data_IF_940295884362
#
_entry.id   IF_940295884362
#
_cell.length_a   1.000
_cell.length_b   1.000
_cell.length_c   1.000
_cell.angle_alpha   90.00
_cell.angle_beta   90.00
_cell.angle_gamma   90.00
#
_symmetry.space_group_name_H-M   'P 1'
#
loop_
_entity.id
_entity.type
_entity.pdbx_description
1 polymer ?
#
# COMPACT_ATOMS: atom_id res chain seq x y z
N UNK A 1 -6.37 -19.08 -8.69
CA UNK A 1 -5.73 -18.29 -8.87
C UNK A 1 -6.53 -17.32 -8.44
N UNK A 2 -6.17 -16.28 -7.55
CA UNK A 2 -6.88 -15.38 -6.26
C UNK A 2 -7.21 -14.27 -7.43
N UNK A 3 -8.73 -14.20 -7.07
CA UNK A 3 -9.58 -12.62 -8.19
C UNK A 3 -9.09 -11.27 -7.82
N UNK A 4 -8.48 -11.33 -6.13
CA UNK A 4 -7.71 -10.37 -5.57
C UNK A 4 -6.46 -10.08 -6.51
N UNK A 5 -5.67 -10.96 -6.56
CA UNK A 5 -4.49 -10.99 -6.66
C UNK A 5 -4.85 -10.76 -9.00
N UNK A 6 -5.60 -11.31 -8.94
CA UNK A 6 -5.86 -10.55 -11.02
C UNK A 6 -6.10 -9.42 -10.69
N UNK A 7 -7.15 -9.25 -9.82
CA UNK A 7 -7.44 -7.41 -9.59
C UNK A 7 -6.48 -6.62 -9.34
N UNK A 8 -5.41 -6.74 -8.73
CA UNK A 8 -4.02 -6.06 -8.58
C UNK A 8 -3.43 -6.00 -9.36
N UNK A 9 -2.95 -7.13 -10.31
CA UNK A 9 -2.56 -6.93 -11.55
C UNK A 9 -3.23 -6.28 -12.67
N UNK A 10 -3.73 -6.24 -12.96
CA UNK A 10 -5.42 -5.74 -13.83
C UNK A 10 -5.37 -4.06 -13.55
N UNK A 11 -5.20 -3.51 -12.39
CA UNK A 11 -5.59 -2.26 -12.04
C UNK A 11 -4.31 -1.57 -11.79
N UNK A 12 -3.31 -2.52 -10.67
CA UNK A 12 -2.04 -1.70 -10.63
C UNK A 12 -1.12 -2.07 -11.37
N UNK A 13 -0.51 -3.44 -11.64
CA UNK A 13 0.88 -3.57 -12.41
C UNK A 13 0.57 -2.93 -14.09
N UNK A 14 -0.81 -3.34 -14.50
CA UNK A 14 -1.18 -2.84 -15.71
C UNK A 14 -0.70 -1.36 -15.91
N UNK A 15 -0.49 -0.53 -15.39
CA UNK A 15 -0.37 0.93 -15.40
C UNK A 15 1.16 1.00 -16.13
N UNK A 16 2.02 0.13 -15.33
CA UNK A 16 3.64 -0.12 -15.71
C UNK A 16 4.45 1.22 -14.59
N UNK A 17 3.39 1.58 -14.08
CA UNK A 17 3.91 2.61 -12.73
C UNK A 17 3.29 2.25 -11.19
N UNK A 18 3.29 1.05 -11.10
CA UNK A 18 3.37 0.16 -9.44
C UNK A 18 4.45 -0.99 -10.11
N UNK A 19 5.36 -1.08 -9.23
CA UNK A 19 6.43 -2.38 -9.34
C UNK A 19 5.62 -3.46 -8.86
N UNK A 20 5.03 -3.27 -7.63
CA UNK A 20 4.35 -4.78 -6.87
C UNK A 20 3.30 -3.94 -5.98
N UNK A 21 2.34 -4.60 -5.57
CA UNK A 21 1.24 -4.33 -4.58
C UNK A 21 0.79 -5.72 -3.90
N UNK A 22 0.30 -5.56 -2.75
CA UNK A 22 -0.56 -6.77 -1.81
C UNK A 22 -1.71 -5.85 -1.31
N UNK A 23 -2.75 -6.56 -0.78
CA UNK A 23 -3.82 -6.45 0.17
C UNK A 23 -3.67 -7.21 1.30
N UNK A 24 -3.62 -6.29 2.24
CA UNK A 24 -3.94 -6.89 4.02
C UNK A 24 -5.50 -6.82 4.40
N UNK A 25 -5.62 -8.02 4.46
CA UNK A 25 -6.95 -7.76 5.77
C UNK A 25 -6.63 -7.35 7.01
N UNK A 26 -7.48 -6.04 7.37
CA UNK A 26 -7.28 -5.70 8.73
C UNK A 26 -8.17 -6.39 9.52
N UNK A 27 -9.00 -7.15 9.68
CA UNK A 27 -9.51 -7.95 10.94
C UNK A 27 -9.13 -9.32 11.16
N UNK A 28 -8.06 -10.07 9.58
CA UNK A 28 -7.36 -11.12 10.24
C UNK A 28 -5.90 -11.06 10.06
N UNK A 29 -5.63 -9.42 9.74
CA UNK A 29 -4.14 -9.02 10.46
C UNK A 29 -3.03 -10.00 9.08
N UNK A 30 -3.76 -10.21 8.33
CA UNK A 30 -2.74 -10.75 6.75
C UNK A 30 -3.10 -10.19 5.75
N UNK A 31 -1.73 -10.63 4.60
CA UNK A 31 -1.74 -10.25 3.36
C UNK A 31 -2.32 -11.31 2.62
N UNK A 32 -3.83 -11.02 2.10
CA UNK A 32 -4.90 -12.07 1.32
C UNK A 32 -4.39 -12.13 -0.12
N UNK A 33 -3.53 -11.02 -0.75
CA UNK A 33 -3.53 -10.87 -2.00
C UNK A 33 -1.94 -10.43 -2.41
N UNK A 34 -1.15 -10.57 -3.04
CA UNK A 34 -0.19 -9.95 -3.91
C UNK A 34 0.10 -10.09 -5.11
N UNK A 35 0.87 -8.99 -5.80
CA UNK A 35 1.50 -9.43 -7.05
C UNK A 35 2.68 -10.77 -7.02
N UNK A 36 3.42 -11.20 -7.97
CA UNK A 36 4.01 -12.22 -8.37
C UNK A 36 5.62 -11.51 -7.49
N UNK A 37 5.72 -12.72 -6.64
CA UNK A 37 7.13 -12.22 -6.34
C UNK A 37 7.04 -10.98 -5.06
N UNK A 38 5.93 -10.73 -4.66
CA UNK A 38 5.39 -9.66 -3.50
C UNK A 38 5.76 -10.10 -2.42
N UNK A 39 6.32 -10.37 -1.67
CA UNK A 39 5.79 -11.09 -0.57
C UNK A 39 6.25 -9.85 0.66
N UNK A 40 5.30 -9.26 1.17
CA UNK A 40 4.80 -8.34 2.36
C UNK A 40 5.11 -9.24 3.76
N UNK A 41 6.16 -9.26 4.88
CA UNK A 41 6.18 -9.92 5.84
C UNK A 41 5.33 -9.31 6.94
N UNK A 42 4.67 -10.65 7.60
CA UNK A 42 3.81 -10.22 8.70
C UNK A 42 3.94 -9.04 9.56
N UNK A 43 5.32 -8.97 10.09
CA UNK A 43 5.67 -8.03 11.01
C UNK A 43 5.48 -6.04 9.97
N UNK A 44 5.97 -6.30 8.67
CA UNK A 44 5.49 -5.29 8.06
C UNK A 44 3.75 -4.91 7.76
N UNK A 45 3.25 -5.59 7.77
CA UNK A 45 2.04 -5.67 7.56
C UNK A 45 0.81 -5.34 8.88
N UNK A 46 1.33 -5.68 10.03
CA UNK A 46 0.85 -5.23 11.38
C UNK A 46 1.01 -3.98 11.52
N UNK A 47 2.57 -3.79 11.00
CA UNK A 47 3.01 -2.16 11.62
C UNK A 47 2.34 -1.16 10.36
N UNK A 48 2.01 -1.77 9.43
CA UNK A 48 0.91 -0.61 8.26
C UNK A 48 -0.46 -0.60 9.19
N UNK A 49 -1.51 -2.07 9.32
CA UNK A 49 -2.03 -1.40 10.25
C UNK A 49 -2.07 -0.52 11.94
N UNK A 50 -1.08 -1.20 12.78
CA UNK A 50 -1.12 0.27 13.46
C UNK A 50 -0.45 1.48 13.06
N UNK A 51 -0.13 1.75 12.06
CA UNK A 51 0.54 2.98 11.48
C UNK A 51 -0.94 3.55 11.52
N UNK A 52 -1.86 3.63 10.60
CA UNK A 52 -3.48 4.04 10.66
C UNK A 52 -4.07 4.34 11.67
N UNK A 53 -3.94 2.89 13.03
CA UNK A 53 -4.59 3.17 14.28
C UNK A 53 -4.05 3.88 15.16
N UNK A 54 -3.04 3.98 15.04
CA UNK A 54 -2.51 4.62 16.64
C UNK A 54 -0.90 5.39 16.35
N UNK A 55 -0.50 5.32 15.22
CA UNK A 55 0.62 6.35 14.96
C UNK A 55 0.91 7.00 13.58
N UNK A 56 -0.01 7.35 13.41
CA UNK A 56 -0.22 8.29 12.06
C UNK A 56 0.86 9.99 12.59
N UNK A 57 0.42 10.18 13.46
CA UNK A 57 1.83 11.39 13.94
C UNK A 57 3.07 11.30 13.92
N UNK A 58 3.70 9.93 14.76
CA UNK A 58 4.57 9.54 14.10
C UNK A 58 4.90 9.39 12.93
N UNK A 59 4.47 8.74 11.96
CA UNK A 59 4.51 7.93 10.96
C UNK A 59 4.89 9.54 10.03
N UNK A 60 4.12 10.73 9.99
CA UNK A 60 4.18 11.49 9.69
C UNK A 60 5.89 12.31 10.24
N UNK A 61 6.06 12.70 11.38
CA UNK A 61 7.80 13.02 11.85
C UNK A 61 8.88 12.57 11.52
N UNK A 62 8.47 10.74 11.38
CA UNK A 62 9.84 9.88 11.47
C UNK A 62 10.08 9.08 9.88
N UNK A 63 8.62 9.08 9.40
CA UNK A 63 8.71 8.16 8.33
C UNK A 63 8.19 6.74 8.57
N UNK A 64 8.86 5.42 8.03
CA UNK A 64 8.24 4.06 8.38
C UNK A 64 9.16 3.15 8.06
N UNK A 65 9.86 2.17 8.62
CA UNK A 65 10.09 0.82 8.07
C UNK A 65 9.45 0.03 7.19
N UNK A 66 9.91 -0.19 5.91
CA UNK A 66 8.64 -1.35 5.32
C UNK A 66 10.30 -1.81 4.15
N UNK A 67 9.90 -3.37 4.60
CA UNK A 67 11.14 -4.48 4.20
C UNK A 67 12.09 -4.05 4.23
N UNK A 68 12.85 -4.07 5.76
CA UNK A 68 14.29 -3.36 5.95
C UNK A 68 14.69 -2.14 5.06
N UNK A 69 13.98 -1.14 4.44
CA UNK A 69 14.28 0.02 3.72
C UNK A 69 13.37 1.01 4.65
N UNK A 70 13.92 2.00 4.63
CA UNK A 70 13.25 3.26 5.56
C UNK A 70 12.80 4.31 4.71
N UNK A 71 11.34 4.93 4.67
CA UNK A 71 11.09 5.17 3.98
C UNK A 71 10.43 6.90 4.76
N UNK A 72 10.59 8.67 4.02
CA UNK A 72 10.22 9.30 4.73
C UNK A 72 8.86 9.23 4.26
N UNK A 73 8.09 9.83 5.16
CA UNK A 73 6.86 10.17 4.92
C UNK A 73 6.58 11.27 3.94
N UNK A 74 5.62 11.33 3.20
CA UNK A 74 4.96 12.28 2.42
C UNK A 74 3.81 12.83 2.63
N UNK A 75 2.90 12.07 2.99
CA UNK A 75 1.77 12.34 3.56
C UNK A 75 1.27 11.26 4.19
N UNK A 76 0.30 11.31 4.98
CA UNK A 76 -0.10 10.75 6.02
C UNK A 76 -1.43 10.88 6.90
N UNK A 77 -2.22 10.32 6.47
CA UNK A 77 -3.96 10.73 7.80
C UNK A 77 -4.70 9.36 7.80
N UNK A 78 -5.83 9.75 7.86
CA UNK A 78 -6.85 8.77 7.75
C UNK A 78 -6.98 7.47 6.73
N UNK A 79 -6.78 7.60 5.65
CA UNK A 79 -7.14 7.06 4.75
C UNK A 79 -5.95 6.71 4.00
N UNK A 80 -4.79 7.46 3.76
CA UNK A 80 -3.63 7.41 3.06
C UNK A 80 -2.33 7.62 3.71
N UNK A 81 -1.60 7.32 3.66
CA UNK A 81 0.12 7.15 3.78
C UNK A 81 0.76 6.78 2.77
N UNK A 82 1.55 7.95 2.42
CA UNK A 82 2.25 8.01 1.23
C UNK A 82 3.76 8.25 1.96
N UNK A 83 4.63 7.33 1.58
CA UNK A 83 6.41 7.80 1.65
C UNK A 83 7.07 7.70 0.38
N UNK A 84 8.37 8.01 0.51
CA UNK A 84 9.34 8.01 -0.47
C UNK A 84 10.52 7.96 0.21
N UNK A 85 11.83 7.43 -0.54
CA UNK A 85 12.96 6.52 -0.46
C UNK A 85 13.72 7.31 -1.93
N UNK A 86 15.47 7.42 -2.10
CA UNK A 86 15.79 7.20 -2.97
C UNK A 86 15.34 5.95 -3.77
N UNK A 87 15.31 4.65 -3.57
CA UNK A 87 15.12 3.81 -4.15
C UNK A 87 13.52 3.76 -4.87
N UNK A 88 12.27 4.65 -4.70
CA UNK A 88 11.39 4.83 -5.36
C UNK A 88 9.90 5.22 -3.87
N UNK A 89 9.18 4.54 -3.70
CA UNK A 89 7.86 4.51 -2.95
C UNK A 89 7.20 3.70 -2.50
N UNK A 90 6.54 3.80 -1.49
CA UNK A 90 5.54 3.29 -0.68
C UNK A 90 4.29 3.82 -0.81
N UNK A 91 2.89 3.44 -1.46
CA UNK A 91 1.64 3.99 -1.40
C UNK A 91 0.99 3.42 -0.36
N UNK A 92 0.41 3.38 0.53
CA UNK A 92 -0.70 2.66 1.24
C UNK A 92 -1.64 3.47 1.47
N UNK A 93 -2.57 2.68 1.33
CA UNK A 93 -4.44 3.17 1.39
C UNK A 93 -5.30 2.15 2.22
N UNK A 94 -5.95 2.69 3.27
CA UNK A 94 -6.80 2.00 3.98
C UNK A 94 -8.11 2.12 3.66
N UNK A 95 -8.78 0.83 3.37
CA UNK A 95 -10.56 0.79 3.10
C UNK A 95 -11.09 0.56 4.42
N UNK A 96 -12.11 -0.15 4.04
CA UNK A 96 -12.84 -0.47 5.32
C UNK A 96 -12.74 -1.88 6.12
N UNK A 97 -12.17 -2.78 5.38
CA UNK A 97 -11.90 -3.90 5.61
C UNK A 97 -10.63 -4.23 5.26
N UNK A 98 -9.51 -3.32 3.90
CA UNK A 98 -8.37 -3.60 3.20
C UNK A 98 -7.80 -2.71 3.47
N UNK A 99 -6.47 -3.32 3.71
CA UNK A 99 -5.15 -1.76 3.29
C UNK A 99 -4.70 -2.21 2.02
N UNK A 100 -4.43 -1.77 1.39
CA UNK A 100 -3.98 -1.64 0.33
C UNK A 100 -2.52 -1.13 -0.08
N UNK A 101 -1.11 -2.03 -0.71
CA UNK A 101 0.13 -1.94 -0.40
C UNK A 101 0.84 -1.40 -1.82
N UNK A 102 1.07 -0.82 -2.04
CA UNK A 102 1.58 -0.69 -3.63
C UNK A 102 3.13 -0.38 -3.52
N UNK A 103 4.47 -0.70 -4.26
CA UNK A 103 5.45 0.27 -4.53
C UNK A 103 5.10 0.70 -5.90
N UNK A 104 6.40 1.84 -6.25
CA UNK A 104 6.86 1.97 -7.26
C UNK A 104 8.69 2.29 -7.08
N UNK A 105 9.23 1.97 -8.63
CA UNK A 105 10.45 2.35 -7.80
C UNK A 105 10.91 3.58 -8.88
N UNK A 106 12.34 4.33 -8.92
CA UNK A 106 13.33 5.37 -9.23
C UNK A 106 12.51 5.18 -10.93
N UNK A 107 12.38 6.26 -11.96
CA UNK A 107 11.83 6.10 -12.85
C UNK A 107 10.21 5.93 -13.26
N UNK A 108 9.52 5.61 -12.32
CA UNK A 108 8.21 5.63 -12.66
C UNK A 108 7.58 6.94 -12.08
N UNK A 109 6.37 7.50 -12.43
CA UNK A 109 5.70 8.12 -12.21
C UNK A 109 4.81 8.13 -11.14
N UNK A 110 5.44 9.15 -10.00
CA UNK A 110 4.44 8.89 -8.64
C UNK A 110 2.93 9.06 -8.38
N UNK A 111 2.52 10.03 -9.15
CA UNK A 111 1.45 10.42 -9.63
C UNK A 111 0.89 9.48 -10.55
N UNK A 112 1.13 8.48 -10.85
CA UNK A 112 0.23 7.57 -11.43
C UNK A 112 -0.35 6.57 -10.44
N UNK A 113 0.89 6.02 -9.72
CA UNK A 113 1.01 5.49 -9.30
C UNK A 113 -0.10 5.46 -7.58
N UNK A 114 -0.15 7.04 -7.68
CA UNK A 114 -0.99 6.90 -6.07
C UNK A 114 -2.47 6.78 -7.13
N UNK A 115 -2.63 7.45 -8.00
CA UNK A 115 -3.82 7.48 -8.72
C UNK A 115 -4.41 6.38 -9.22
N UNK A 116 -3.65 5.33 -9.31
CA UNK A 116 -4.30 3.46 -9.61
C UNK A 116 -4.16 3.19 -8.21
N UNK A 117 -3.72 3.33 -7.21
CA UNK A 117 -3.66 2.84 -5.92
C UNK A 117 -5.35 3.68 -5.32
N UNK A 118 -5.76 4.63 -5.07
CA UNK A 118 -6.62 5.53 -4.77
C UNK A 118 -8.00 4.81 -5.53
N UNK A 119 -8.00 5.09 -6.49
CA UNK A 119 -9.31 4.69 -7.57
C UNK A 119 -9.89 3.03 -7.36
N UNK A 120 -8.37 2.40 -7.00
CA UNK A 120 -8.57 0.87 -6.49
C UNK A 120 -9.71 0.99 -5.21
N UNK A 121 -9.13 1.89 -4.57
CA UNK A 121 -9.50 1.86 -3.02
C UNK A 121 -10.88 1.90 -3.09
N UNK A 122 -11.21 3.21 -3.51
CA UNK A 122 -12.26 3.84 -3.39
C UNK A 122 -13.79 2.61 -4.32
N UNK A 123 -13.35 2.19 -5.12
CA UNK A 123 -13.61 1.11 -5.74
C UNK A 123 -14.11 0.01 -3.82
N UNK A 124 -13.07 -0.17 -3.71
CA UNK A 124 -13.46 -1.15 -2.66
C UNK A 124 -14.50 -0.44 -1.68
N UNK A 125 -13.94 0.96 -1.36
CA UNK A 125 -14.99 1.75 -0.23
C UNK A 125 -16.35 1.67 -1.04
N UNK A 126 -16.69 1.60 -2.07
CA UNK A 126 -18.17 1.67 -2.65
C UNK A 126 -19.11 0.08 -2.63
N UNK A 127 -17.96 -1.10 -2.31
CA UNK A 127 -18.40 -2.00 -2.75
C UNK A 127 -18.52 -2.68 -1.17
N UNK A 128 -18.54 -1.59 -0.21
CA UNK A 128 -18.62 -2.04 1.27
C UNK A 128 -17.83 -2.68 1.70
N UNK A 129 -16.37 -2.37 1.26
CA UNK A 129 -14.67 -3.38 1.94
C UNK A 129 -13.97 -2.20 1.92
#
# INVERSE_FOLDING_TARGET
>A
MNELQALLNDCLVRTKHVENAALINIDERKVCASTFGFNVPEENALNLICAFYKNLVQVRREGLYFKEKYYKCVRADEHSIYLHNPDGGLIVVKTYTFILVATYRAGMYPSVCVEAVEKLADYFREKGS
#
